data_IF_392950734357
#
_entry.id   IF_392950734357
#
_cell.length_a   1.000
_cell.length_b   1.000
_cell.length_c   1.000
_cell.angle_alpha   90.00
_cell.angle_beta   90.00
_cell.angle_gamma   90.00
#
_symmetry.space_group_name_H-M   'P 1'
#
loop_
_entity.id
_entity.type
_entity.pdbx_description
1 polymer ?
#
# COMPACT_ATOMS: atom_id res chain seq x y z
N UNK A 1 -5.22 -10.06 -26.48
CA UNK A 1 -5.38 -8.54 -26.33
C UNK A 1 -4.16 -7.85 -26.56
N UNK A 2 -4.81 -6.66 -27.22
CA UNK A 2 -3.57 -5.74 -27.50
C UNK A 2 -2.33 -5.17 -26.32
N UNK A 3 -1.46 -5.24 -26.67
CA UNK A 3 -0.79 -4.27 -25.66
C UNK A 3 -1.35 -2.89 -25.57
N UNK A 4 -1.32 -3.09 -24.25
CA UNK A 4 -1.49 -1.43 -23.66
C UNK A 4 -0.01 -0.19 -23.92
N UNK A 5 0.15 0.28 -23.55
CA UNK A 5 1.18 1.51 -23.70
C UNK A 5 2.52 1.24 -22.69
N UNK A 6 3.60 0.88 -22.95
CA UNK A 6 4.67 0.48 -21.70
C UNK A 6 5.33 1.77 -21.16
N UNK A 7 5.02 2.31 -20.46
CA UNK A 7 5.14 3.81 -20.04
C UNK A 7 6.85 4.16 -19.43
N UNK A 8 7.72 2.66 -19.06
CA UNK A 8 9.23 3.06 -19.18
C UNK A 8 9.36 3.20 -20.33
N UNK A 9 9.15 2.98 -21.66
CA UNK A 9 9.67 3.08 -22.84
C UNK A 9 8.97 4.62 -23.38
N UNK A 10 7.64 5.10 -22.89
CA UNK A 10 7.30 6.18 -24.51
C UNK A 10 7.79 7.52 -22.96
N UNK A 11 8.01 7.06 -21.52
CA UNK A 11 7.95 8.72 -20.91
C UNK A 11 8.86 7.70 -19.92
N UNK A 12 9.99 8.00 -19.90
CA UNK A 12 11.05 7.01 -18.93
C UNK A 12 11.13 7.89 -17.68
N UNK A 13 11.70 9.52 -17.53
CA UNK A 13 11.62 10.25 -16.53
C UNK A 13 10.53 10.49 -16.25
N UNK A 14 9.06 10.13 -16.18
CA UNK A 14 7.84 10.03 -15.38
C UNK A 14 8.23 8.50 -14.64
N UNK A 15 8.17 7.76 -15.36
CA UNK A 15 8.67 6.21 -14.70
C UNK A 15 9.86 6.36 -13.48
N UNK A 16 10.74 7.33 -13.82
CA UNK A 16 11.80 7.25 -13.01
C UNK A 16 10.90 7.82 -11.67
N UNK A 17 10.59 9.47 -11.78
CA UNK A 17 9.74 10.29 -11.17
C UNK A 17 9.33 9.15 -9.83
N UNK A 18 8.44 8.09 -10.67
CA UNK A 18 7.09 7.05 -9.71
C UNK A 18 8.85 6.25 -8.86
N UNK A 19 9.96 5.64 -9.21
CA UNK A 19 10.73 4.90 -8.83
C UNK A 19 11.29 5.97 -7.91
N UNK A 20 11.69 6.76 -7.85
CA UNK A 20 11.80 7.66 -6.71
C UNK A 20 11.08 7.68 -5.28
N UNK A 21 9.92 7.73 -5.85
CA UNK A 21 9.00 8.03 -4.33
C UNK A 21 9.22 6.39 -3.93
N UNK A 22 9.31 5.11 -4.55
CA UNK A 22 9.84 4.36 -3.91
C UNK A 22 10.98 3.87 -3.18
N UNK A 23 11.87 4.55 -3.58
CA UNK A 23 13.05 4.85 -3.65
C UNK A 23 13.44 5.40 -1.87
N UNK A 24 12.73 6.13 -1.64
CA UNK A 24 12.60 7.09 -0.63
C UNK A 24 11.49 6.47 0.47
N UNK A 25 10.83 5.52 0.07
CA UNK A 25 9.92 4.54 1.01
C UNK A 25 11.13 3.26 1.37
N UNK A 26 12.08 2.89 0.56
CA UNK A 26 12.88 1.92 0.99
C UNK A 26 14.08 2.30 2.27
N UNK A 27 14.23 3.96 2.35
CA UNK A 27 14.93 5.32 3.34
C UNK A 27 13.83 5.20 4.38
N UNK A 28 12.68 4.74 4.48
CA UNK A 28 12.06 5.33 5.73
C UNK A 28 12.01 4.10 7.29
N UNK A 29 11.32 4.78 8.49
CA UNK A 29 11.31 3.92 9.39
C UNK A 29 10.40 2.99 9.59
N UNK A 30 9.55 3.23 8.64
CA UNK A 30 8.45 2.19 8.32
C UNK A 30 8.90 0.42 8.11
N UNK A 31 8.54 -0.49 9.38
CA UNK A 31 8.92 -1.88 9.21
C UNK A 31 7.96 -2.34 8.23
N UNK A 32 9.28 -3.64 7.75
CA UNK A 32 9.06 -4.12 6.41
C UNK A 32 7.37 -4.62 6.30
N UNK A 33 7.14 -5.23 7.73
CA UNK A 33 5.55 -5.31 7.48
C UNK A 33 4.60 -4.54 7.54
N UNK A 34 5.14 -3.06 8.20
CA UNK A 34 3.93 -2.05 7.78
C UNK A 34 3.81 -1.78 6.71
N UNK A 35 5.04 -1.70 6.12
CA UNK A 35 4.89 -1.43 4.35
C UNK A 35 4.29 -2.46 3.53
N UNK A 36 4.29 -3.99 3.78
CA UNK A 36 3.94 -4.66 2.86
C UNK A 36 2.20 -4.93 3.23
N UNK A 37 2.00 -4.83 4.61
CA UNK A 37 0.37 -4.80 5.41
C UNK A 37 -0.30 -3.41 4.10
N UNK A 38 0.40 -2.40 4.06
CA UNK A 38 -0.34 -1.26 3.85
C UNK A 38 -0.41 -1.11 2.19
N UNK A 39 0.72 -1.79 1.60
CA UNK A 39 0.62 -2.27 -0.31
C UNK A 39 0.02 -3.52 -0.82
N UNK A 40 -0.50 -4.03 0.42
CA UNK A 40 -1.33 -5.66 -0.10
C UNK A 40 -2.69 -4.85 0.40
N UNK A 41 -3.03 -3.65 1.36
CA UNK A 41 -4.51 -3.99 1.18
C UNK A 41 -5.07 -2.72 0.71
N UNK A 42 -4.22 -1.64 0.22
CA UNK A 42 -4.39 -0.49 -1.19
C UNK A 42 -4.71 -1.49 -2.61
N UNK A 43 -3.56 -2.48 -2.65
CA UNK A 43 -3.39 -3.23 -3.61
C UNK A 43 -5.04 -3.79 -3.74
N UNK A 44 -5.29 -4.36 -3.20
CA UNK A 44 -6.76 -5.85 -2.73
C UNK A 44 -8.16 -4.21 -3.22
N UNK A 45 -7.94 -3.58 -2.29
CA UNK A 45 -9.07 -2.37 -2.56
C UNK A 45 -9.22 -1.51 -3.90
N UNK A 46 -7.99 -1.45 -4.63
CA UNK A 46 -8.05 -0.77 -6.01
C UNK A 46 -7.95 -2.36 -7.58
N UNK A 47 -7.89 -3.21 -6.52
CA UNK A 47 -8.30 -4.50 -7.64
C UNK A 47 -6.71 -5.04 -8.56
N UNK A 48 -5.60 -4.86 -7.92
CA UNK A 48 -4.62 -4.75 -8.79
C UNK A 48 -3.82 -6.08 -8.49
N UNK A 49 -4.35 -6.95 -9.36
CA UNK A 49 -3.46 -8.33 -9.01
C UNK A 49 -2.69 -8.38 -9.00
N UNK A 50 -1.80 -7.89 -9.99
CA UNK A 50 -0.06 -7.63 -10.11
C UNK A 50 0.79 -6.87 -8.53
N UNK A 51 0.26 -5.93 -8.23
CA UNK A 51 0.52 -5.84 -7.03
C UNK A 51 0.12 -6.94 -5.88
N UNK A 52 -1.11 -7.25 -5.54
CA UNK A 52 -1.11 -8.12 -4.23
C UNK A 52 0.00 -9.26 -4.68
N UNK A 53 0.16 -9.68 -6.32
CA UNK A 53 1.06 -10.82 -6.04
C UNK A 53 2.08 -10.77 -5.93
N UNK A 54 2.95 -9.62 -6.01
CA UNK A 54 4.18 -8.95 -5.47
C UNK A 54 4.25 -8.41 -4.33
N UNK A 55 3.43 -8.23 -3.53
CA UNK A 55 3.55 -7.45 -1.87
C UNK A 55 3.23 -9.15 -0.81
N UNK A 56 2.58 -9.72 -1.78
CA UNK A 56 2.07 -10.87 -0.48
C UNK A 56 3.20 -11.67 -0.71
N UNK A 57 4.09 -11.97 -1.74
CA UNK A 57 5.14 -12.44 -1.93
C UNK A 57 6.14 -11.88 -1.26
N UNK A 58 6.82 -10.38 -1.16
CA UNK A 58 7.27 -10.10 -0.30
C UNK A 58 6.97 -9.91 1.21
N UNK A 59 6.06 -9.89 1.27
CA UNK A 59 5.46 -10.02 2.96
C UNK A 59 6.06 -11.04 3.17
N UNK A 60 6.27 -12.40 2.60
CA UNK A 60 6.12 -13.88 3.36
C UNK A 60 7.45 -13.72 3.39
N UNK A 61 8.55 -13.22 2.97
CA UNK A 61 9.76 -12.94 3.31
C UNK A 61 9.93 -12.24 4.38
N UNK A 62 9.01 -11.20 5.27
CA UNK A 62 9.26 -10.20 5.91
C UNK A 62 8.81 -10.97 7.46
N UNK A 63 8.30 -12.57 7.02
CA UNK A 63 7.57 -13.11 7.84
C UNK A 63 5.89 -12.80 8.21
N UNK A 64 5.24 -11.94 7.46
CA UNK A 64 3.85 -11.60 7.53
C UNK A 64 3.16 -13.53 7.40
N UNK A 65 2.40 -13.87 8.26
CA UNK A 65 1.92 -15.45 7.61
C UNK A 65 0.88 -15.34 6.46
N UNK A 66 0.68 -16.40 6.26
CA UNK A 66 -0.51 -16.71 5.69
C UNK A 66 -1.96 -16.60 5.72
N UNK A 67 -1.70 -16.62 7.12
CA UNK A 67 -3.31 -16.44 7.96
C UNK A 67 -3.72 -14.86 7.72
N UNK A 68 -2.67 -14.19 8.22
CA UNK A 68 -2.75 -12.48 8.25
C UNK A 68 -2.35 -11.63 6.71
N UNK A 69 -2.41 -12.56 5.93
CA UNK A 69 -2.36 -12.26 4.54
C UNK A 69 -4.04 -12.12 4.18
N UNK A 70 -4.49 -13.74 3.96
CA UNK A 70 -5.78 -13.89 3.80
C UNK A 70 -7.01 -13.04 4.78
N UNK A 71 -6.71 -13.13 6.19
CA UNK A 71 -7.41 -12.14 6.54
C UNK A 71 -7.86 -10.24 6.75
N UNK A 72 -6.38 -10.22 5.60
CA UNK A 72 -6.31 -8.60 5.74
C UNK A 72 -7.24 -7.83 5.11
N UNK A 73 -8.27 -8.48 4.39
CA UNK A 73 -9.73 -8.05 3.35
C UNK A 73 -10.94 -8.05 4.47
N UNK A 74 -10.53 -8.67 5.54
CA UNK A 74 -11.35 -8.66 7.03
C UNK A 74 -11.07 -8.05 8.45
N UNK A 75 -9.84 -7.68 8.49
CA UNK A 75 -8.97 -7.26 9.22
C UNK A 75 -9.43 -6.97 10.89
N UNK A 76 -10.98 -6.04 10.27
CA UNK A 76 -11.61 -5.73 11.79
C UNK A 76 -12.07 -6.20 12.37
N UNK A 77 -12.53 -7.74 11.71
CA UNK A 77 -13.20 -8.92 12.50
C UNK A 77 -11.76 -10.04 13.37
N UNK A 78 -10.64 -9.30 13.46
CA UNK A 78 -9.16 -10.67 13.31
C UNK A 78 -8.90 -10.02 14.17
N UNK A 79 -8.13 -10.65 15.48
CA UNK A 79 -7.88 -10.04 16.86
C UNK A 79 -6.05 -10.31 16.46
N UNK A 80 -5.59 -11.09 15.17
CA UNK A 80 -4.07 -11.30 15.12
C UNK A 80 -3.55 -9.57 14.86
N UNK A 81 -4.31 -8.76 14.32
CA UNK A 81 -3.55 -7.53 14.36
C UNK A 81 -3.40 -6.76 15.16
N UNK A 82 -2.11 -6.18 15.01
CA UNK A 82 -1.93 -5.08 16.81
C UNK A 82 -2.54 -4.00 16.61
N UNK A 83 -2.67 -2.86 17.40
CA UNK A 83 -2.91 -1.97 17.44
C UNK A 83 -2.99 -0.58 16.19
N UNK A 84 -1.36 -0.78 16.50
CA UNK A 84 -0.60 0.08 15.19
C UNK A 84 -1.22 -0.55 13.68
N UNK A 85 -1.00 -1.77 13.67
CA UNK A 85 -1.18 -2.45 12.66
C UNK A 85 -3.06 -2.12 11.80
N UNK A 86 -3.58 -1.96 13.39
CA UNK A 86 -5.36 -1.58 12.79
C UNK A 86 -5.24 -0.34 12.49
N UNK A 87 -4.91 0.37 13.03
CA UNK A 87 -4.64 2.04 12.75
C UNK A 87 -3.90 2.39 11.44
N UNK A 88 -3.02 1.67 11.01
CA UNK A 88 -2.20 2.18 9.52
C UNK A 88 -3.07 1.42 8.41
N UNK A 89 -3.84 0.34 9.01
CA UNK A 89 -5.08 -0.19 7.77
C UNK A 89 -6.21 0.92 7.88
N UNK A 90 -6.80 1.18 8.94
CA UNK A 90 -7.73 2.01 8.92
C UNK A 90 -7.29 3.18 8.08
N UNK A 91 -6.48 4.10 8.20
CA UNK A 91 -6.08 5.07 7.69
C UNK A 91 -5.52 4.59 6.28
N UNK A 92 -5.33 3.23 5.55
CA UNK A 92 -4.84 2.95 4.20
C UNK A 92 -6.15 3.32 3.44
N UNK A 93 -7.19 2.30 4.63
CA UNK A 93 -8.75 2.08 3.43
C UNK A 93 -9.00 3.63 2.96
N UNK A 94 -9.19 4.46 4.53
CA UNK A 94 -9.97 5.66 3.94
C UNK A 94 -8.82 6.55 3.08
N UNK A 95 -7.78 6.95 2.83
CA UNK A 95 -6.38 6.98 1.99
C UNK A 95 -7.01 6.75 0.60
N UNK A 96 -6.95 5.73 0.68
CA UNK A 96 -6.82 4.61 -0.72
C UNK A 96 -8.91 4.89 -1.48
N UNK A 97 -9.65 5.27 -0.71
CA UNK A 97 -10.89 5.22 -1.09
C UNK A 97 -11.33 7.03 -0.49
N UNK A 98 -10.20 7.77 -0.98
CA UNK A 98 -10.08 9.37 -0.73
C UNK A 98 -11.37 9.94 -1.22
N UNK A 99 -12.24 9.46 -2.17
CA UNK A 99 -13.79 10.56 -2.55
C UNK A 99 -14.81 10.06 -0.78
N UNK A 100 -14.31 9.72 0.26
CA UNK A 100 -15.14 9.57 1.46
C UNK A 100 -14.48 10.12 2.49
N UNK A 101 -13.63 11.01 2.04
CA UNK A 101 -12.42 11.65 3.16
C UNK A 101 -11.76 10.83 3.93
N UNK A 102 -10.46 11.79 4.85
CA UNK A 102 -10.18 10.72 5.66
C UNK A 102 -10.80 11.32 6.96
N UNK A 103 -11.94 10.53 7.73
CA UNK A 103 -12.02 11.33 9.05
C UNK A 103 -10.83 11.76 10.25
N UNK A 104 -11.23 12.37 10.98
CA UNK A 104 -10.93 13.36 11.99
C UNK A 104 -10.17 12.32 12.77
N UNK A 105 -11.29 11.01 12.85
CA UNK A 105 -11.09 10.16 14.31
C UNK A 105 -9.72 9.21 13.71
N UNK A 106 -9.92 8.41 11.86
CA UNK A 106 -9.07 7.89 11.34
C UNK A 106 -7.78 8.12 11.94
N UNK A 107 -7.79 10.04 11.46
CA UNK A 107 -6.35 10.35 11.40
C UNK A 107 -5.75 10.56 13.23
N UNK A 108 -6.60 11.29 13.93
CA UNK A 108 -6.33 11.17 15.57
C UNK A 108 -5.85 9.85 15.90
N UNK A 109 -6.79 8.66 15.58
CA UNK A 109 -5.88 7.25 15.87
C UNK A 109 -4.41 7.21 15.52
N UNK A 110 -4.59 7.64 14.33
CA UNK A 110 -3.22 7.25 13.94
C UNK A 110 -2.13 7.95 14.58
N UNK A 111 -2.37 9.42 14.77
CA UNK A 111 -1.65 10.75 15.09
C UNK A 111 -1.47 9.75 16.71
N UNK A 112 -2.36 9.30 17.41
CA UNK A 112 -1.91 9.16 18.87
C UNK A 112 -1.03 8.16 18.87
N UNK A 113 -0.69 6.92 18.20
CA UNK A 113 0.14 6.15 17.97
C UNK A 113 1.35 6.15 17.32
N UNK A 114 1.66 6.93 16.86
CA UNK A 114 2.54 7.00 15.91
C UNK A 114 4.01 8.59 15.83
N UNK A 115 4.67 8.83 15.90
CA UNK A 115 5.20 10.54 15.98
C UNK A 115 4.58 11.11 14.27
N UNK A 116 5.14 11.80 14.10
CA UNK A 116 4.97 12.91 12.66
C UNK A 116 5.39 12.48 11.68
N UNK A 117 6.78 11.79 12.14
CA UNK A 117 7.53 11.69 10.30
C UNK A 117 6.96 10.30 10.62
N UNK A 118 6.84 8.97 11.37
CA UNK A 118 6.15 7.98 10.96
C UNK A 118 5.36 7.93 10.14
N UNK A 119 3.95 8.33 11.06
CA UNK A 119 2.84 9.18 10.18
C UNK A 119 2.81 9.88 8.65
N UNK A 120 3.65 10.44 8.93
CA UNK A 120 4.18 11.36 7.62
C UNK A 120 4.21 9.97 6.37
N UNK A 121 5.42 9.24 6.53
CA UNK A 121 5.93 8.03 6.10
C UNK A 121 4.87 7.22 5.64
N UNK A 122 3.35 7.07 6.42
CA UNK A 122 2.46 5.73 6.30
C UNK A 122 1.79 6.14 5.31
N UNK A 123 1.40 7.68 5.56
CA UNK A 123 0.71 8.47 4.16
C UNK A 123 1.50 8.71 2.92
N UNK A 124 2.53 9.14 3.22
CA UNK A 124 3.35 8.74 1.45
C UNK A 124 3.46 7.91 0.97
N UNK A 125 3.42 6.25 1.42
CA UNK A 125 3.89 4.95 1.39
C UNK A 125 2.37 4.75 0.72
N UNK A 126 1.18 5.10 1.33
CA UNK A 126 -0.37 4.97 0.91
C UNK A 126 -0.68 5.71 -0.61
N UNK A 127 0.04 7.12 -0.45
CA UNK A 127 0.04 7.60 -2.09
C UNK A 127 0.82 6.76 -3.20
N UNK A 128 1.66 6.45 -2.84
CA UNK A 128 2.98 5.32 -3.67
C UNK A 128 2.55 4.46 -4.21
N UNK A 129 1.93 3.65 -3.86
CA UNK A 129 1.20 2.47 -3.88
C UNK A 129 -0.29 2.45 -4.35
N UNK A 130 -0.89 3.49 -3.98
CA UNK A 130 -1.88 3.97 -4.58
C UNK A 130 -1.76 4.36 -6.25
N UNK A 131 -0.41 5.47 -6.45
CA UNK A 131 0.21 5.42 -7.69
C UNK A 131 0.49 4.13 -8.84
N UNK A 132 1.20 3.62 -8.32
CA UNK A 132 1.89 2.59 -8.64
C UNK A 132 0.27 1.12 -9.31
N UNK A 133 -1.00 1.37 -8.40
CA UNK A 133 -1.92 0.11 -8.71
C UNK A 133 -2.54 0.83 -10.03
N UNK A 134 -3.00 2.01 -9.94
CA UNK A 134 -3.69 3.06 -11.14
C UNK A 134 -2.38 3.04 -12.26
N UNK A 135 -1.09 2.86 -12.46
CA UNK A 135 -0.37 2.47 -13.20
C UNK A 135 -0.11 1.22 -13.79
N UNK A 136 -0.07 0.16 -12.73
CA UNK A 136 -0.30 -1.07 -13.22
C UNK A 136 -1.56 -1.71 -14.22
N UNK A 137 -2.82 -1.17 -13.69
CA UNK A 137 -3.89 -1.81 -14.37
C UNK A 137 -4.27 -0.58 -15.19
N UNK A 138 -4.10 0.66 -15.51
CA UNK A 138 -3.92 1.46 -16.59
C UNK A 138 -3.15 0.99 -17.79
N UNK A 139 -1.69 0.53 -17.63
CA UNK A 139 -0.96 -0.21 -18.74
C UNK A 139 -1.23 -1.22 -18.89
N UNK A 140 -2.45 -2.43 -17.76
CA UNK A 140 -2.95 -3.90 -18.08
C UNK A 140 -1.88 -4.74 -17.72
N UNK A 141 -0.87 -4.45 -16.78
CA UNK A 141 -0.27 -5.19 -16.02
C UNK A 141 -0.53 -6.51 -15.60
N UNK A 142 -0.16 -7.97 -15.10
CA UNK A 142 -0.79 -8.77 -14.60
C UNK A 142 0.06 -9.62 -13.66
N UNK A 143 -0.72 -10.32 -12.77
CA UNK A 143 -0.06 -11.63 -12.14
C UNK A 143 0.25 -12.31 -12.84
N UNK A 144 1.39 -13.69 -12.93
CA UNK A 144 1.71 -14.50 -13.48
C UNK A 144 1.53 -15.50 -12.51
#
# INVERSE_FOLDING_TARGET
MKSRIVIPTVAPEAYQALMNLEKYISTTSLTPVHKELIKIRASQINGCAYCINMHTTDGRKYGISEQKIYLLNAWREADIYTEEEKAILALTEQVTLISNHVSDEVYQNAANLFDEKYLAEIILLIITINSWNRLAIATGMRAV
#
